data_IF_874666725070
#
_entry.id   IF_874666725070
#
_cell.length_a   1.000
_cell.length_b   1.000
_cell.length_c   1.000
_cell.angle_alpha   90.00
_cell.angle_beta   90.00
_cell.angle_gamma   90.00
#
_symmetry.space_group_name_H-M   'P 1'
#
loop_
_entity.id
_entity.type
_entity.pdbx_description
1 polymer ?
#
# COMPACT_ATOMS: atom_id res chain seq x y z
N UNK A 1 -34.35 21.26 -11.79
CA UNK A 1 -32.87 21.40 -11.59
C UNK A 1 -32.80 21.97 -10.54
N UNK A 2 -31.87 20.88 -9.75
CA UNK A 2 -31.28 21.21 -8.46
C UNK A 2 -29.49 21.86 -8.74
N UNK A 3 -29.28 22.85 -8.14
CA UNK A 3 -28.14 23.63 -8.22
C UNK A 3 -26.82 22.95 -7.43
N UNK A 4 -26.00 23.02 -8.52
CA UNK A 4 -24.98 22.18 -7.68
C UNK A 4 -24.28 23.07 -6.39
N UNK A 5 -24.17 22.79 -5.71
CA UNK A 5 -23.94 23.15 -4.27
C UNK A 5 -22.26 23.68 -4.79
N UNK A 6 -21.52 23.74 -5.00
CA UNK A 6 -19.94 23.93 -4.92
C UNK A 6 -19.39 23.83 -3.65
N UNK A 7 -19.78 22.99 -3.03
CA UNK A 7 -18.48 22.41 -2.18
C UNK A 7 -16.95 23.16 -2.05
N UNK A 8 -17.40 23.82 -1.31
CA UNK A 8 -16.22 24.48 -1.07
C UNK A 8 -15.07 23.73 0.19
N UNK A 9 -13.84 23.27 0.04
CA UNK A 9 -13.25 22.32 0.49
C UNK A 9 -12.83 23.82 1.18
N UNK A 10 -13.13 23.83 2.58
CA UNK A 10 -12.41 24.60 3.80
C UNK A 10 -11.48 23.52 4.46
N UNK A 11 -10.44 23.93 4.27
CA UNK A 11 -8.87 23.98 5.03
C UNK A 11 -8.99 23.72 6.09
N UNK A 12 -8.99 22.18 6.79
CA UNK A 12 -9.33 21.77 8.44
C UNK A 12 -7.79 22.03 8.73
N UNK A 13 -8.22 22.51 10.07
CA UNK A 13 -6.65 22.40 11.44
C UNK A 13 -6.60 21.37 11.63
N UNK A 14 -5.61 20.45 11.88
CA UNK A 14 -5.39 18.85 12.62
C UNK A 14 -4.39 19.43 13.86
N UNK A 15 -4.14 18.38 14.76
CA UNK A 15 -3.04 18.67 15.50
C UNK A 15 -2.54 17.26 15.17
N UNK A 16 -1.46 16.78 15.00
CA UNK A 16 -0.33 15.78 14.79
C UNK A 16 0.29 16.15 16.28
N UNK A 17 0.55 14.49 16.43
CA UNK A 17 1.58 14.80 17.41
C UNK A 17 2.93 13.54 17.00
N UNK A 18 4.01 14.26 17.38
CA UNK A 18 5.53 13.68 16.49
C UNK A 18 6.44 13.90 17.63
N UNK A 19 7.34 12.69 17.07
CA UNK A 19 8.55 12.80 18.38
C UNK A 19 9.14 13.80 17.69
N UNK A 20 10.20 14.48 18.70
CA UNK A 20 10.97 15.72 18.51
C UNK A 20 12.04 15.73 16.88
N UNK A 21 12.56 14.59 17.14
CA UNK A 21 13.65 14.79 16.03
C UNK A 21 13.07 14.66 14.61
N UNK A 22 11.81 13.77 14.34
CA UNK A 22 10.74 14.33 13.06
C UNK A 22 10.24 15.67 13.07
N UNK A 23 10.04 16.17 14.26
CA UNK A 23 9.81 17.98 13.67
C UNK A 23 10.81 18.33 13.68
N UNK A 24 12.15 18.25 13.73
CA UNK A 24 13.22 18.73 14.10
C UNK A 24 13.92 18.75 12.40
N UNK A 25 13.71 17.33 11.72
CA UNK A 25 13.61 17.30 10.43
C UNK A 25 13.21 18.02 9.24
N UNK A 26 11.64 17.74 9.51
CA UNK A 26 10.46 18.62 8.57
C UNK A 26 11.11 20.01 8.61
N UNK A 27 11.47 20.48 9.82
CA UNK A 27 11.90 21.93 10.22
C UNK A 27 12.86 21.96 9.33
N UNK A 28 13.77 21.13 9.19
CA UNK A 28 15.31 21.75 8.10
C UNK A 28 15.05 21.35 6.75
N UNK A 29 14.31 20.64 6.33
CA UNK A 29 13.59 20.62 4.78
C UNK A 29 12.78 21.59 4.63
N UNK A 30 11.77 22.65 5.48
CA UNK A 30 11.23 23.27 5.42
C UNK A 30 12.01 24.56 4.80
N UNK A 31 12.78 24.84 5.71
CA UNK A 31 13.67 25.77 5.73
C UNK A 31 14.62 25.70 4.40
N UNK A 32 15.08 24.51 4.37
CA UNK A 32 16.05 24.47 3.03
C UNK A 32 15.72 24.52 1.76
N UNK A 33 13.64 24.39 1.20
CA UNK A 33 13.37 24.63 0.32
C UNK A 33 12.74 25.99 0.42
N UNK A 34 12.97 26.99 1.60
CA UNK A 34 12.34 28.07 1.74
C UNK A 34 10.41 27.89 1.45
N UNK A 35 9.87 27.20 1.92
CA UNK A 35 8.37 26.60 2.65
C UNK A 35 8.20 26.65 3.65
N UNK A 36 6.56 26.65 4.31
CA UNK A 36 6.07 26.10 5.29
C UNK A 36 6.43 25.13 5.84
N UNK A 37 6.88 24.80 6.80
CA UNK A 37 6.22 23.11 7.45
C UNK A 37 5.34 22.81 7.11
N UNK A 38 3.93 23.26 7.03
CA UNK A 38 2.90 22.27 6.42
C UNK A 38 2.73 22.70 5.10
N UNK A 39 3.40 22.91 4.31
CA UNK A 39 3.51 22.15 2.57
C UNK A 39 4.08 21.44 2.80
N UNK A 40 4.98 20.90 3.69
CA UNK A 40 5.61 19.32 3.75
C UNK A 40 5.15 18.49 4.34
N UNK A 41 4.43 18.88 5.46
CA UNK A 41 3.37 17.95 5.93
C UNK A 41 1.94 17.77 5.01
N UNK A 42 1.55 18.64 4.08
CA UNK A 42 0.64 17.80 2.98
C UNK A 42 1.48 17.16 1.92
N UNK A 43 2.16 17.33 1.18
CA UNK A 43 3.44 16.79 0.44
C UNK A 43 3.25 15.26 0.88
N UNK A 44 3.80 15.25 2.24
CA UNK A 44 3.84 13.67 2.91
C UNK A 44 2.95 12.98 2.64
N UNK A 45 1.15 13.81 3.19
CA UNK A 45 0.29 13.14 2.96
C UNK A 45 -0.22 12.87 1.93
N UNK A 46 -0.31 13.90 1.21
CA UNK A 46 -0.52 13.55 -0.66
C UNK A 46 0.64 12.07 -1.22
N UNK A 47 1.94 12.17 -0.98
CA UNK A 47 2.34 11.24 -1.25
C UNK A 47 2.03 10.01 -0.73
N UNK A 48 1.50 9.82 0.33
CA UNK A 48 1.15 8.68 0.97
C UNK A 48 -0.48 7.88 0.30
N UNK A 49 -1.34 9.21 0.54
CA UNK A 49 -2.68 8.63 -0.04
C UNK A 49 -2.50 8.35 -1.08
N UNK A 50 -1.66 8.99 -2.59
CA UNK A 50 -1.24 8.15 -3.71
C UNK A 50 -0.92 6.50 -3.39
N UNK A 51 -0.19 6.26 -3.06
CA UNK A 51 0.25 5.09 -2.49
C UNK A 51 -0.82 3.93 -1.99
N UNK A 52 -1.83 4.54 -1.47
CA UNK A 52 -3.15 4.19 -1.11
C UNK A 52 -3.97 4.35 -1.56
N UNK A 53 -4.01 4.88 -3.07
CA UNK A 53 -5.28 4.92 -3.69
C UNK A 53 -5.75 4.14 -4.14
N UNK A 54 -5.70 2.90 -4.11
CA UNK A 54 -6.31 1.23 -4.29
C UNK A 54 -7.31 0.90 -3.07
N UNK A 55 -7.31 1.76 -1.86
CA UNK A 55 -7.86 1.24 -0.68
C UNK A 55 -8.85 2.06 -0.87
N UNK A 56 -8.78 3.42 -1.42
CA UNK A 56 -9.88 4.73 -1.42
C UNK A 56 -10.64 4.56 -2.44
N UNK A 57 -10.85 3.47 -3.63
CA UNK A 57 -11.26 2.95 -4.57
C UNK A 57 -12.59 1.69 -3.99
N UNK A 58 -13.53 1.79 -3.39
CA UNK A 58 -14.51 1.27 -3.30
C UNK A 58 -15.22 0.04 -3.89
N UNK A 59 -14.77 0.36 -5.44
CA UNK A 59 -14.76 -1.02 -6.58
C UNK A 59 -13.31 -2.12 -6.40
N UNK A 60 -12.46 -1.51 -5.74
CA UNK A 60 -11.38 -2.22 -5.87
C UNK A 60 -11.51 -3.18 -4.55
N UNK A 61 -11.51 -4.67 -4.63
CA UNK A 61 -11.49 -5.78 -3.78
C UNK A 61 -10.87 -7.32 -4.16
N UNK A 62 -10.49 -8.13 -3.16
CA UNK A 62 -10.30 -8.85 -3.89
C UNK A 62 -9.04 -9.07 -4.58
N UNK A 63 -8.59 -9.72 -5.44
CA UNK A 63 -7.24 -9.62 -6.21
C UNK A 63 -6.95 -8.63 -6.59
N UNK A 64 -8.02 -7.37 -6.72
CA UNK A 64 -7.65 -5.91 -7.16
C UNK A 64 -6.20 -5.47 -6.44
N UNK A 65 -6.00 -5.58 -5.12
CA UNK A 65 -5.40 -4.94 -4.24
C UNK A 65 -4.33 -5.88 -3.67
N UNK A 66 -3.72 -6.57 -4.71
CA UNK A 66 -3.08 -7.45 -4.11
C UNK A 66 -1.10 -6.60 -4.39
N UNK A 67 -1.69 -6.19 -5.86
CA UNK A 67 -0.44 -5.56 -6.37
C UNK A 67 -0.33 -4.06 -5.59
N UNK A 68 -1.77 -3.52 -5.58
CA UNK A 68 -0.77 -2.54 -4.67
C UNK A 68 -0.77 -2.49 -3.07
N UNK A 69 -0.99 -3.81 -2.35
CA UNK A 69 -0.61 -4.41 -0.87
C UNK A 69 0.66 -4.97 -1.40
N UNK A 70 1.54 -5.01 -2.57
CA UNK A 70 2.86 -5.54 -2.96
C UNK A 70 3.76 -3.95 -2.55
N UNK A 71 3.16 -2.93 -3.14
CA UNK A 71 3.87 -2.00 -3.78
C UNK A 71 4.12 -1.35 -2.14
N UNK A 72 3.42 -1.30 -1.10
CA UNK A 72 3.04 -0.73 0.09
C UNK A 72 3.85 -1.86 1.30
N UNK A 73 4.15 -2.95 0.69
CA UNK A 73 4.42 -3.70 1.91
C UNK A 73 5.49 -4.05 3.04
N UNK A 74 6.56 -3.37 2.67
CA UNK A 74 7.22 -2.65 3.42
C UNK A 74 6.61 -1.73 4.87
N UNK A 75 5.71 -0.59 4.19
CA UNK A 75 5.28 -0.12 5.30
C UNK A 75 4.10 -0.09 5.84
N UNK A 76 3.09 -1.67 5.53
CA UNK A 76 2.47 -2.05 6.08
C UNK A 76 3.03 -3.06 7.25
N UNK A 77 4.18 -4.10 7.16
CA UNK A 77 4.96 -4.74 8.04
C UNK A 77 5.69 -4.12 9.32
N UNK A 78 6.44 -2.72 8.47
CA UNK A 78 7.10 -2.10 9.94
C UNK A 78 6.36 -0.86 10.19
N UNK A 79 5.08 -0.24 9.97
CA UNK A 79 4.55 0.95 10.67
C UNK A 79 3.52 0.59 10.88
N UNK A 80 2.40 -0.29 10.05
CA UNK A 80 0.72 -0.47 10.89
C UNK A 80 1.08 -1.46 11.52
N UNK A 81 1.51 -2.57 11.42
CA UNK A 81 1.60 -3.78 12.26
C UNK A 81 0.17 -4.42 12.25
N UNK A 82 -0.03 -4.60 10.78
CA UNK A 82 -1.76 -5.33 10.36
C UNK A 82 -1.27 -6.49 10.85
N UNK A 83 -2.28 -7.32 10.92
CA UNK A 83 -2.12 -8.20 11.66
C UNK A 83 -3.16 -9.16 10.27
N UNK A 84 -2.96 -11.00 9.66
CA UNK A 84 -3.43 -11.81 9.02
C UNK A 84 -5.17 -11.48 8.39
N UNK A 85 -5.97 -11.31 9.48
CA UNK A 85 -7.08 -11.36 9.69
C UNK A 85 -7.54 -10.08 9.23
N UNK A 86 -7.06 -8.75 9.75
CA UNK A 86 -7.22 -7.41 9.24
C UNK A 86 -7.06 -7.24 7.92
N UNK A 87 -5.41 -7.92 7.26
CA UNK A 87 -5.21 -7.47 6.16
C UNK A 87 -6.10 -8.75 5.08
N UNK A 88 -6.92 -9.76 5.60
CA UNK A 88 -7.98 -10.73 5.12
C UNK A 88 -9.33 -9.87 4.73
N UNK A 89 -9.59 -9.07 5.97
CA UNK A 89 -10.74 -8.25 6.07
C UNK A 89 -11.01 -7.13 5.12
N UNK A 90 -9.52 -6.41 4.74
CA UNK A 90 -9.38 -5.24 3.75
C UNK A 90 -9.07 -5.78 2.42
N UNK A 91 -8.73 -7.05 1.91
CA UNK A 91 -8.96 -7.33 0.87
C UNK A 91 -10.17 -7.99 0.54
N UNK A 92 -10.56 -9.28 0.95
CA UNK A 92 -11.85 -10.05 0.59
C UNK A 92 -13.40 -9.34 1.11
N UNK A 93 -13.38 -8.64 2.64
CA UNK A 93 -14.49 -8.46 3.07
C UNK A 93 -15.69 -7.77 2.54
N UNK A 94 -15.54 -6.73 1.48
CA UNK A 94 -16.60 -6.32 0.62
C UNK A 94 -16.64 -7.02 -0.76
N UNK A 95 -15.76 -8.41 -0.67
CA UNK A 95 -15.88 -8.50 -2.13
C UNK A 95 -17.07 -10.00 -2.61
N UNK A 96 -17.37 -9.29 -3.68
CA UNK A 96 -19.31 -9.73 -3.63
C UNK A 96 -18.80 -11.07 -5.02
N UNK A 97 -17.65 -11.13 -5.64
CA UNK A 97 -17.15 -11.79 -7.20
C UNK A 97 -16.00 -13.15 -6.17
N UNK A 98 -16.55 -14.34 -6.30
CA UNK A 98 -15.82 -15.33 -5.82
C UNK A 98 -14.69 -15.69 -6.73
N UNK A 99 -14.64 -15.27 -7.69
CA UNK A 99 -13.19 -15.30 -8.68
C UNK A 99 -12.17 -14.40 -8.55
N UNK A 100 -12.50 -13.18 -7.69
CA UNK A 100 -11.20 -12.64 -7.11
C UNK A 100 -10.69 -12.97 -5.50
N UNK A 101 -11.56 -13.83 -4.88
CA UNK A 101 -11.21 -14.11 -3.84
C UNK A 101 -9.83 -14.70 -3.12
N UNK A 102 -9.10 -13.95 -2.62
CA UNK A 102 -7.85 -13.91 -2.20
C UNK A 102 -7.49 -15.04 -1.61
N UNK A 103 -7.22 -16.28 -1.32
CA UNK A 103 -6.93 -16.93 -0.10
C UNK A 103 -5.73 -16.93 0.87
N UNK A 104 -6.27 -17.47 2.21
CA UNK A 104 -5.46 -16.63 3.03
C UNK A 104 -4.15 -16.56 3.19
N UNK A 105 -3.33 -18.20 2.58
CA UNK A 105 -2.12 -18.11 2.67
C UNK A 105 -1.34 -17.07 1.35
N UNK A 106 -2.16 -16.69 0.63
CA UNK A 106 -1.34 -16.02 -0.19
C UNK A 106 -1.24 -14.23 0.69
N UNK A 107 -2.59 -13.60 0.94
CA UNK A 107 -2.41 -12.63 2.01
C UNK A 107 -1.19 -12.59 2.84
N UNK A 108 -1.03 -14.22 3.85
CA UNK A 108 0.11 -14.23 4.65
C UNK A 108 1.38 -14.09 3.85
N UNK A 109 1.71 -13.92 2.50
CA UNK A 109 2.82 -13.85 2.15
C UNK A 109 3.14 -11.84 2.20
N UNK A 110 2.06 -11.65 2.03
CA UNK A 110 2.25 -10.09 2.07
C UNK A 110 3.30 -9.57 3.57
N UNK A 111 2.54 -10.62 4.50
CA UNK A 111 3.21 -10.36 6.07
C UNK A 111 4.53 -11.36 6.32
N UNK A 112 4.89 -12.06 5.65
CA UNK A 112 5.92 -12.80 5.75
C UNK A 112 7.53 -11.83 5.40
N UNK A 113 8.08 -12.13 6.64
CA UNK A 113 9.48 -11.94 6.63
C UNK A 113 10.21 -11.81 5.19
N UNK A 114 11.39 -11.07 4.34
CA UNK A 114 12.08 -11.66 3.36
C UNK A 114 12.63 -12.67 3.21
N UNK A 115 13.18 -13.76 4.15
CA UNK A 115 13.97 -14.62 4.50
C UNK A 115 12.54 -16.52 3.76
N UNK A 116 11.85 -15.42 4.27
CA UNK A 116 10.32 -17.15 4.73
C UNK A 116 9.76 -17.03 2.80
N UNK A 117 9.83 -15.58 2.70
CA UNK A 117 8.90 -15.25 1.24
C UNK A 117 9.58 -16.14 0.53
N UNK A 118 11.17 -15.39 0.20
CA UNK A 118 12.21 -16.27 -0.15
C UNK A 118 12.14 -17.63 -0.83
N UNK A 119 12.28 -18.40 0.56
CA UNK A 119 12.11 -19.46 1.11
C UNK A 119 10.78 -20.40 0.33
N UNK A 120 9.66 -19.45 0.59
CA UNK A 120 8.42 -20.25 -0.18
C UNK A 120 8.45 -19.82 -1.58
N UNK A 121 8.50 -19.11 -1.94
CA UNK A 121 9.16 -18.75 -3.72
C UNK A 121 9.64 -19.51 -4.53
N UNK A 122 10.72 -19.75 -3.86
CA UNK A 122 11.32 -21.27 -4.47
C UNK A 122 10.68 -22.33 -4.24
N UNK A 123 10.23 -22.90 -3.31
CA UNK A 123 9.28 -23.72 -3.51
C UNK A 123 8.24 -24.09 -4.19
N UNK A 124 7.66 -22.85 -4.78
CA UNK A 124 6.99 -22.48 -5.83
C UNK A 124 7.00 -22.75 -7.10
N UNK A 125 7.97 -21.69 -7.47
CA UNK A 125 9.14 -22.13 -8.58
C UNK A 125 9.90 -23.10 -8.77
N UNK A 126 9.59 -24.21 -9.00
CA UNK A 126 11.24 -25.25 -9.48
C UNK A 126 12.22 -24.65 -9.71
N UNK A 127 12.42 -23.38 -10.19
CA UNK A 127 13.50 -22.29 -10.26
C UNK A 127 13.72 -21.13 -9.85
N UNK A 128 15.08 -20.71 -9.20
CA UNK A 128 14.89 -19.61 -8.73
C UNK A 128 15.19 -18.79 -10.04
N UNK A 129 14.22 -17.70 -10.04
CA UNK A 129 14.47 -16.62 -10.72
C UNK A 129 15.45 -15.52 -10.58
N UNK A 130 16.89 -15.98 -11.13
CA UNK A 130 18.17 -15.38 -10.27
C UNK A 130 18.14 -14.08 -10.84
N UNK A 131 17.49 -13.29 -11.15
CA UNK A 131 17.64 -11.69 -12.20
C UNK A 131 16.61 -11.01 -11.16
N UNK A 132 15.35 -11.16 -10.37
CA UNK A 132 14.65 -10.47 -9.85
C UNK A 132 14.43 -10.05 -8.38
N UNK A 133 14.54 -8.80 -8.00
CA UNK A 133 14.37 -8.93 -6.41
C UNK A 133 13.15 -9.31 -6.31
N UNK A 134 12.88 -9.64 -4.73
CA UNK A 134 12.30 -10.48 -4.29
C UNK A 134 11.19 -10.19 -3.95
N UNK A 135 10.53 -8.43 -4.25
CA UNK A 135 9.65 -8.15 -4.44
C UNK A 135 8.63 -8.19 -5.82
N UNK A 136 9.63 -7.63 -6.95
CA UNK A 136 9.12 -7.97 -8.00
C UNK A 136 8.53 -9.69 -8.40
N UNK A 137 9.69 -10.22 -7.82
CA UNK A 137 9.28 -11.92 -8.09
C UNK A 137 7.64 -12.46 -7.47
N UNK A 138 7.59 -11.61 -5.99
CA UNK A 138 5.97 -11.82 -5.50
C UNK A 138 5.17 -11.18 -6.27
N UNK A 139 5.50 -9.85 -6.94
CA UNK A 139 4.18 -8.89 -8.20
C UNK A 139 4.20 -10.24 -8.92
N UNK A 140 5.29 -10.83 -9.31
CA UNK A 140 5.16 -11.23 -11.00
C UNK A 140 4.06 -13.16 -10.10
N UNK A 141 4.77 -13.80 -8.96
CA UNK A 141 3.57 -14.80 -8.66
C UNK A 141 2.10 -14.54 -8.41
N UNK A 142 1.86 -13.06 -7.45
CA UNK A 142 0.26 -12.73 -7.31
C UNK A 142 -0.05 -12.59 -9.03
N UNK A 143 0.43 -11.76 -9.99
CA UNK A 143 0.00 -11.84 -11.32
C UNK A 143 0.02 -13.10 -11.96
N UNK A 144 1.05 -13.98 -11.45
CA UNK A 144 0.41 -15.04 -12.61
C UNK A 144 -0.97 -16.03 -11.92
N UNK A 145 -0.93 -16.09 -10.67
CA UNK A 145 -1.94 -16.54 -10.21
C UNK A 145 -3.39 -16.35 -10.14
N UNK A 146 -2.84 -14.68 -10.05
CA UNK A 146 -4.94 -14.34 -10.17
C UNK A 146 -4.92 -13.32 -11.69
N UNK A 147 -4.23 -13.76 -12.29
CA UNK A 147 -4.25 -13.45 -13.80
C UNK A 147 -4.13 -11.71 -14.05
N UNK A 148 -3.42 -10.99 -13.21
CA UNK A 148 -3.59 -9.77 -13.08
C UNK A 148 -2.07 -8.77 -14.14
N UNK A 149 -2.90 -7.87 -14.72
CA UNK A 149 -2.05 -6.94 -15.41
C UNK A 149 -0.94 -6.49 -14.54
N UNK A 150 0.58 -6.75 -14.87
CA UNK A 150 1.57 -5.60 -14.16
C UNK A 150 2.09 -4.72 -14.72
N UNK A 151 1.35 -3.37 -14.61
CA UNK A 151 1.68 -2.28 -15.18
C UNK A 151 2.87 -1.97 -14.60
N UNK A 152 4.51 -1.92 -15.23
CA UNK A 152 5.11 -1.53 -15.13
C UNK A 152 5.22 0.09 -15.34
N UNK A 153 5.43 0.54 -14.54
CA UNK A 153 5.51 2.01 -14.47
C UNK A 153 7.11 2.48 -14.83
#
# INVERSE_FOLDING_TARGET
MPRSETLIELKQMISLRLVESDRTSIQAVASRLFVRESDIYRLAINYLLSQFSCLLDETSTGSDLLLAMCEIRAELNHTLGLKKHQLEKIINGNNLHPDKYVAMCDIELLLMPQHLLKQHLIKVYDKPKNKLNLEDWLKEYIAEKYKLAINRI
#
